data_IF_607677927076
#
_entry.id   IF_607677927076
#
_cell.length_a   1.000
_cell.length_b   1.000
_cell.length_c   1.000
_cell.angle_alpha   90.00
_cell.angle_beta   90.00
_cell.angle_gamma   90.00
#
_symmetry.space_group_name_H-M   'P 1'
#
loop_
_entity.id
_entity.type
_entity.pdbx_description
1 polymer ?
#
# COMPACT_ATOMS: atom_id res chain seq x y z
N UNK A 1 -12.07 0.88 0.95
CA UNK A 1 -11.28 0.52 -0.33
C UNK A 1 -12.65 0.28 -1.41
N UNK A 2 -12.86 1.32 -1.96
CA UNK A 2 -13.86 0.93 -3.11
C UNK A 2 -13.21 0.39 -4.30
N UNK A 3 -13.47 -0.20 -4.16
CA UNK A 3 -12.99 -1.23 -6.41
C UNK A 3 -14.00 -1.21 -6.77
N UNK A 4 -13.34 0.04 -8.21
CA UNK A 4 -14.18 -0.22 -9.02
C UNK A 4 -14.26 -1.38 -10.28
N UNK A 5 -13.48 -1.76 -10.55
CA UNK A 5 -13.32 -3.21 -11.14
C UNK A 5 -13.88 -4.50 -10.74
N UNK A 6 -14.26 -4.45 -9.34
CA UNK A 6 -14.72 -5.24 -8.48
C UNK A 6 -16.12 -4.98 -8.69
N UNK A 7 -16.63 -3.61 -8.49
CA UNK A 7 -17.91 -3.10 -8.43
C UNK A 7 -18.46 -3.30 -10.12
N UNK A 8 -18.18 -3.21 -10.77
CA UNK A 8 -18.41 -3.38 -12.42
C UNK A 8 -18.78 -5.08 -12.51
N UNK A 9 -17.43 -5.47 -12.18
CA UNK A 9 -17.76 -7.29 -12.17
C UNK A 9 -19.51 -7.59 -11.07
N UNK A 10 -19.61 -7.08 -10.07
CA UNK A 10 -20.92 -7.10 -9.20
C UNK A 10 -21.84 -6.62 -9.89
N UNK A 11 -21.95 -5.69 -10.18
CA UNK A 11 -23.08 -5.18 -11.32
C UNK A 11 -23.86 -6.33 -12.27
N UNK A 12 -22.53 -7.10 -13.09
CA UNK A 12 -23.03 -7.88 -14.05
C UNK A 12 -23.09 -9.27 -13.58
N UNK A 13 -22.72 -9.66 -12.63
CA UNK A 13 -22.72 -10.99 -11.49
C UNK A 13 -23.08 -10.55 -10.03
N UNK A 14 -24.29 -10.56 -9.46
CA UNK A 14 -24.73 -10.39 -8.73
C UNK A 14 -23.89 -11.73 -7.59
N UNK A 15 -23.25 -11.25 -6.63
CA UNK A 15 -22.56 -12.39 -5.60
C UNK A 15 -23.53 -12.37 -4.54
N UNK A 16 -24.06 -13.03 -3.91
CA UNK A 16 -24.90 -13.36 -2.61
C UNK A 16 -23.81 -12.52 -1.46
N UNK A 17 -24.84 -11.68 -0.87
CA UNK A 17 -24.33 -10.74 0.24
C UNK A 17 -24.18 -11.39 1.30
N UNK A 18 -22.95 -12.52 1.61
CA UNK A 18 -22.89 -14.02 2.63
C UNK A 18 -22.76 -12.43 3.87
N UNK A 19 -23.63 -12.68 5.14
CA UNK A 19 -24.16 -12.33 6.14
C UNK A 19 -22.91 -12.73 7.23
N UNK A 20 -21.61 -12.12 7.71
CA UNK A 20 -21.36 -12.41 8.79
C UNK A 20 -22.30 -12.60 10.14
N UNK A 21 -21.94 -13.69 10.31
CA UNK A 21 -22.35 -13.75 11.74
C UNK A 21 -21.39 -14.02 12.60
N UNK A 22 -21.35 -13.05 13.54
CA UNK A 22 -20.85 -12.22 14.67
C UNK A 22 -19.75 -10.83 14.77
N UNK A 23 -19.02 -10.35 15.40
CA UNK A 23 -18.39 -9.09 15.41
C UNK A 23 -17.88 -8.54 14.96
N UNK A 24 -17.51 -7.73 13.94
CA UNK A 24 -17.04 -7.28 13.08
C UNK A 24 -15.97 -6.16 13.16
N UNK A 25 -14.37 -7.37 13.14
CA UNK A 25 -13.08 -6.69 13.70
C UNK A 25 -12.89 -5.67 12.02
N UNK A 26 -11.88 -4.76 12.62
CA UNK A 26 -11.31 -3.84 11.58
C UNK A 26 -10.64 -4.36 10.79
N UNK A 27 -10.53 -3.09 9.75
CA UNK A 27 -9.42 -3.86 8.72
C UNK A 27 -8.54 -2.44 9.30
N UNK A 28 -6.68 -2.99 9.60
CA UNK A 28 -6.04 -2.16 10.11
C UNK A 28 -4.90 -1.62 8.74
N UNK A 29 -4.77 -0.14 8.57
CA UNK A 29 -4.05 0.37 7.90
C UNK A 29 -2.93 1.10 8.71
N UNK A 30 -1.93 0.25 8.61
CA UNK A 30 -0.82 0.56 9.82
C UNK A 30 -0.01 1.75 9.01
N UNK A 31 0.31 3.32 9.00
CA UNK A 31 1.76 3.66 8.42
C UNK A 31 2.85 3.31 9.37
N UNK A 32 3.80 2.88 9.05
CA UNK A 32 4.93 2.59 9.44
C UNK A 32 5.86 3.66 9.91
N UNK A 33 6.35 4.38 9.02
CA UNK A 33 6.86 5.64 9.16
C UNK A 33 6.19 6.69 8.01
N UNK A 34 7.04 7.85 8.24
CA UNK A 34 6.20 9.13 7.80
C UNK A 34 7.76 9.77 6.77
N UNK A 35 8.08 9.11 6.74
CA UNK A 35 9.40 9.12 5.70
C UNK A 35 9.24 8.75 4.05
N UNK A 36 9.77 9.59 3.40
CA UNK A 36 8.84 9.34 2.10
C UNK A 36 10.03 9.96 1.44
N UNK A 37 10.06 9.22 -0.25
CA UNK A 37 11.14 9.96 -0.99
C UNK A 37 9.93 10.97 -1.96
N UNK A 38 9.19 11.21 -2.04
CA UNK A 38 7.94 12.04 -2.86
C UNK A 38 7.33 13.00 -2.05
N UNK A 39 7.21 14.08 -2.30
CA UNK A 39 6.24 15.19 -2.02
C UNK A 39 4.93 15.33 -2.75
N UNK A 40 4.35 14.57 -2.56
CA UNK A 40 2.83 14.78 -2.61
C UNK A 40 2.19 15.66 -3.17
N UNK A 41 1.14 16.67 -3.30
CA UNK A 41 0.55 17.66 -3.05
C UNK A 41 -0.23 17.86 -1.94
N UNK A 42 -1.16 16.20 -2.37
CA UNK A 42 -2.36 16.25 -1.47
C UNK A 42 -1.67 15.24 -0.54
N UNK A 43 -0.86 15.34 -0.14
CA UNK A 43 -0.45 14.35 0.94
C UNK A 43 -1.03 14.31 2.61
N UNK A 44 -1.52 13.55 3.03
CA UNK A 44 -2.46 13.71 4.23
C UNK A 44 -1.22 13.08 5.37
N UNK A 45 -0.41 12.73 5.37
CA UNK A 45 0.81 12.43 6.40
C UNK A 45 2.04 13.43 7.01
N UNK A 46 1.60 14.41 5.65
CA UNK A 46 2.97 15.75 5.81
C UNK A 46 4.29 14.68 5.44
N UNK A 47 4.33 13.80 4.91
CA UNK A 47 5.86 13.19 4.83
C UNK A 47 7.00 14.23 3.97
N UNK A 48 8.15 13.46 4.25
CA UNK A 48 9.22 14.35 3.80
C UNK A 48 10.31 13.23 3.97
N UNK A 49 11.50 13.41 2.96
CA UNK A 49 12.65 12.46 3.15
C UNK A 49 13.63 12.83 4.45
N UNK A 50 12.74 13.08 5.14
CA UNK A 50 13.63 12.93 6.64
C UNK A 50 13.24 12.36 7.83
N UNK A 51 14.01 11.83 8.80
CA UNK A 51 13.52 10.63 10.08
C UNK A 51 12.28 11.82 10.84
N UNK A 52 11.79 10.85 11.41
CA UNK A 52 10.77 11.58 11.85
C UNK A 52 10.74 11.20 13.88
N UNK A 53 10.71 12.04 14.58
CA UNK A 53 10.65 11.62 16.02
C UNK A 53 9.27 10.98 16.08
N UNK A 54 9.87 10.44 17.04
CA UNK A 54 8.38 9.36 18.15
C UNK A 54 7.82 7.94 17.00
N UNK A 55 8.90 7.82 16.04
CA UNK A 55 8.85 6.25 15.16
C UNK A 55 8.62 5.78 15.91
N UNK A 56 7.60 4.64 15.88
CA UNK A 56 8.10 2.93 16.53
C UNK A 56 9.30 2.59 16.08
N UNK A 57 10.16 2.06 17.49
CA UNK A 57 11.19 1.29 17.39
C UNK A 57 11.04 -0.21 16.55
N UNK A 58 12.37 -1.33 16.38
CA UNK A 58 11.99 -2.23 15.85
C UNK A 58 11.22 -3.09 16.13
N UNK A 59 11.45 -3.26 17.48
CA UNK A 59 10.82 -3.86 18.73
C UNK A 59 9.44 -3.77 19.09
N UNK A 60 9.12 -2.07 19.17
CA UNK A 60 7.85 -1.57 19.58
C UNK A 60 6.94 -2.54 18.08
N UNK A 61 7.71 -1.83 17.31
CA UNK A 61 6.69 -2.19 15.76
C UNK A 61 6.68 -3.69 15.65
N UNK A 62 7.56 -5.11 15.98
CA UNK A 62 7.14 -6.01 16.53
C UNK A 62 5.94 -6.35 17.26
N UNK A 63 6.10 -5.82 18.59
CA UNK A 63 5.00 -5.99 19.43
C UNK A 63 3.78 -5.14 19.31
N UNK A 64 3.50 -4.27 18.49
CA UNK A 64 2.24 -4.24 17.89
C UNK A 64 2.15 -5.18 16.88
N UNK A 65 2.75 -5.87 15.80
CA UNK A 65 2.12 -7.19 15.09
C UNK A 65 1.42 -8.66 15.78
N UNK A 66 2.41 -8.45 16.78
CA UNK A 66 1.85 -9.64 18.03
C UNK A 66 0.37 -9.09 18.51
N UNK A 67 0.42 -8.31 18.71
CA UNK A 67 -1.00 -7.49 19.33
C UNK A 67 -1.94 -7.08 18.48
N UNK A 68 -2.21 -7.02 16.78
CA UNK A 68 -2.78 -7.19 15.99
C UNK A 68 -2.96 -7.76 15.59
N UNK A 69 -2.28 -9.84 15.33
CA UNK A 69 -2.64 -10.70 15.37
C UNK A 69 -3.65 -10.75 16.78
N UNK A 70 -2.98 -11.05 17.74
CA UNK A 70 -3.94 -11.46 19.14
C UNK A 70 -5.59 -10.70 18.74
N UNK A 71 -5.42 -9.57 18.52
CA UNK A 71 -6.98 -8.78 18.60
C UNK A 71 -7.82 -9.25 17.24
N UNK A 72 -6.83 -10.11 16.42
CA UNK A 72 -7.49 -10.96 15.11
C UNK A 72 -8.07 -10.36 14.05
N UNK A 73 -7.52 -8.99 13.45
CA UNK A 73 -7.70 -7.99 12.68
C UNK A 73 -7.80 -8.97 11.56
N UNK A 74 -8.80 -9.19 10.34
CA UNK A 74 -9.31 -9.76 9.46
C UNK A 74 -8.13 -9.38 8.05
N UNK A 75 -7.43 -7.94 7.93
CA UNK A 75 -6.70 -7.51 7.09
C UNK A 75 -5.80 -6.38 7.70
N UNK A 76 -4.46 -6.36 7.65
CA UNK A 76 -3.28 -5.85 7.61
C UNK A 76 -2.92 -5.17 6.45
N UNK A 77 -2.81 -3.79 5.65
CA UNK A 77 -2.41 -2.88 5.26
C UNK A 77 -0.95 -1.95 5.82
N UNK A 78 0.33 -2.46 5.00
CA UNK A 78 1.23 -1.99 5.79
C UNK A 78 1.44 -1.07 4.82
N UNK A 79 1.68 0.19 4.86
CA UNK A 79 1.55 1.60 4.34
C UNK A 79 2.37 3.02 5.12
N UNK A 80 2.22 4.11 4.59
CA UNK A 80 3.10 5.13 5.54
C UNK A 80 2.70 6.46 4.73
N UNK A 81 4.47 7.22 4.61
CA UNK A 81 4.60 7.97 3.55
C UNK A 81 5.42 7.14 2.69
N UNK A 82 6.22 6.32 2.66
CA UNK A 82 6.37 5.20 1.52
C UNK A 82 7.22 3.86 2.67
N UNK A 83 6.43 2.94 2.82
CA UNK A 83 6.78 1.82 3.65
C UNK A 83 7.92 1.09 3.27
N UNK A 84 8.59 1.32 2.22
CA UNK A 84 10.17 0.59 1.57
C UNK A 84 10.85 1.59 1.77
N UNK A 85 10.90 3.06 2.65
CA UNK A 85 11.56 3.88 2.88
C UNK A 85 12.37 3.55 4.48
N UNK A 86 10.97 2.60 5.28
CA UNK A 86 11.73 2.09 6.23
C UNK A 86 12.25 1.17 6.33
N UNK A 87 14.01 1.65 7.45
CA UNK A 87 15.27 0.42 7.25
C UNK A 87 14.74 -1.01 7.76
N UNK A 88 13.62 -1.31 8.28
CA UNK A 88 13.55 -2.82 8.84
C UNK A 88 11.50 -3.26 8.31
N UNK A 89 11.37 -2.75 7.40
CA UNK A 89 10.61 -3.06 6.74
C UNK A 89 10.17 -4.21 5.97
N UNK A 90 11.20 -4.91 5.76
CA UNK A 90 10.77 -6.43 4.88
C UNK A 90 11.19 -7.40 6.15
N UNK A 91 11.58 -6.98 7.76
CA UNK A 91 11.46 -8.03 8.52
C UNK A 91 10.41 -7.97 9.19
N UNK A 92 9.78 -6.84 9.33
CA UNK A 92 8.00 -6.81 9.87
C UNK A 92 7.11 -7.29 8.88
N UNK A 93 7.55 -6.75 7.10
CA UNK A 93 6.44 -7.78 6.76
C UNK A 93 6.81 -9.30 6.94
N UNK A 94 7.64 -9.56 6.67
CA UNK A 94 8.19 -11.16 7.07
C UNK A 94 7.28 -12.04 8.47
N UNK A 95 7.62 -11.03 9.44
CA UNK A 95 7.24 -11.26 10.73
C UNK A 95 5.39 -11.28 10.64
N UNK A 96 4.61 -10.17 9.90
CA UNK A 96 3.48 -10.24 9.47
C UNK A 96 3.06 -11.68 9.00
N UNK A 97 3.77 -12.31 7.32
CA UNK A 97 3.30 -13.13 6.83
C UNK A 97 3.63 -14.36 7.57
N UNK A 98 4.93 -14.25 8.32
CA UNK A 98 4.76 -15.47 9.66
C UNK A 98 3.45 -15.67 10.48
N UNK A 99 2.70 -14.86 10.98
CA UNK A 99 1.75 -14.50 11.95
C UNK A 99 0.92 -15.14 11.12
N UNK A 100 0.66 -15.05 10.02
CA UNK A 100 -0.55 -15.35 9.39
C UNK A 100 -2.27 -14.75 9.39
N UNK A 101 -1.74 -13.53 9.00
CA UNK A 101 -2.65 -12.52 8.56
C UNK A 101 -3.66 -12.91 7.40
N UNK A 102 -5.49 -12.81 7.63
CA UNK A 102 -5.62 -13.36 7.08
C UNK A 102 -5.34 -12.92 5.67
N UNK A 103 -5.18 -11.55 5.43
CA UNK A 103 -5.21 -10.37 4.54
C UNK A 103 -3.92 -9.77 4.38
N UNK A 104 -2.89 -9.50 4.01
CA UNK A 104 -1.61 -8.63 3.85
C UNK A 104 -1.42 -8.15 2.71
N UNK A 105 -1.14 -6.91 2.90
CA UNK A 105 -1.27 -5.78 1.81
C UNK A 105 -0.36 -4.72 2.17
N UNK A 106 0.32 -4.14 0.91
CA UNK A 106 1.60 -3.19 0.93
C UNK A 106 0.51 -2.05 -0.33
N UNK A 107 0.68 -1.04 0.83
CA UNK A 107 0.38 0.81 0.16
C UNK A 107 1.64 1.75 0.13
N UNK A 108 1.94 1.23 -1.48
CA UNK A 108 3.41 2.24 -1.59
C UNK A 108 2.48 3.53 -3.11
N UNK A 109 3.71 4.52 -3.59
CA UNK A 109 3.75 5.03 -4.04
C UNK A 109 4.66 4.35 -5.50
N UNK A 110 5.10 3.55 -5.37
CA UNK A 110 5.68 2.39 -6.54
C UNK A 110 7.03 2.46 -6.81
N UNK A 111 7.42 3.72 -6.36
CA UNK A 111 9.34 3.98 -6.91
C UNK A 111 10.02 2.96 -6.84
N UNK A 112 9.91 2.36 -5.68
CA UNK A 112 10.71 1.37 -5.33
C UNK A 112 10.77 -0.27 -5.15
N UNK A 113 9.80 -0.27 -5.96
CA UNK A 113 9.32 -1.51 -6.41
C UNK A 113 10.14 -2.54 -6.85
N UNK A 114 10.57 -1.96 -7.87
CA UNK A 114 11.55 -2.33 -9.16
C UNK A 114 12.50 -3.31 -8.46
N UNK A 115 13.19 -2.02 -7.66
CA UNK A 115 14.32 -2.29 -6.74
C UNK A 115 14.65 -3.21 -5.56
N UNK A 116 13.27 -3.59 -5.14
CA UNK A 116 13.03 -4.43 -3.72
C UNK A 116 11.79 -5.87 -4.71
N UNK A 117 11.61 -5.79 -5.81
CA UNK A 117 10.67 -6.99 -6.29
C UNK A 117 10.83 -8.53 -6.07
N UNK A 118 12.18 -9.48 -5.80
CA UNK A 118 12.58 -10.32 -5.79
C UNK A 118 11.75 -10.38 -4.05
N UNK A 119 12.17 -9.75 -3.06
CA UNK A 119 11.67 -9.40 -1.20
C UNK A 119 10.06 -9.52 -1.77
N UNK A 120 9.74 -8.28 -2.01
CA UNK A 120 8.16 -8.51 -2.16
C UNK A 120 7.60 -9.79 -2.81
N UNK A 121 8.04 -10.10 -3.77
CA UNK A 121 7.54 -11.40 -4.17
C UNK A 121 7.74 -12.51 -3.20
N UNK A 122 9.05 -12.81 -2.57
CA UNK A 122 9.12 -13.99 -1.26
C UNK A 122 8.52 -13.78 -0.09
N UNK A 123 7.75 -12.32 0.03
CA UNK A 123 6.70 -12.41 1.27
C UNK A 123 5.67 -12.75 0.91
N UNK A 124 5.08 -12.51 -0.80
CA UNK A 124 3.54 -12.93 -1.05
C UNK A 124 2.48 -12.55 -0.51
N UNK A 125 2.76 -10.94 -0.75
CA UNK A 125 1.36 -9.95 -0.01
C UNK A 125 0.24 -10.76 -1.22
N UNK A 126 -0.67 -10.45 -0.37
CA UNK A 126 -2.24 -10.50 -1.21
C UNK A 126 -2.23 -9.78 -2.11
N UNK A 127 -1.79 -8.56 -2.01
CA UNK A 127 -2.20 -7.39 -2.61
C UNK A 127 -1.21 -6.10 -2.90
N UNK A 128 -0.46 -5.63 -3.64
CA UNK A 128 0.12 -4.44 -3.66
C UNK A 128 -0.63 -3.41 -4.41
N UNK A 129 -0.50 -2.09 -3.72
CA UNK A 129 -1.72 -0.87 -4.49
C UNK A 129 -0.65 0.11 -4.78
N UNK A 130 -0.61 0.29 -5.70
CA UNK A 130 0.24 1.40 -6.44
C UNK A 130 -0.58 2.70 -6.48
N UNK A 131 0.10 3.81 -6.06
CA UNK A 131 -0.45 5.36 -5.95
C UNK A 131 0.01 5.66 -7.27
N UNK A 132 -1.57 6.28 -8.34
CA UNK A 132 -1.29 7.01 -9.60
C UNK A 132 -2.16 8.37 -9.90
N UNK A 133 -1.71 9.14 -9.94
CA UNK A 133 -2.63 10.00 -10.13
C UNK A 133 -2.39 11.00 -11.43
N UNK A 134 -2.21 10.43 -12.25
CA UNK A 134 -2.57 10.96 -13.57
C UNK A 134 -1.80 10.38 -14.54
N UNK A 135 -1.02 10.38 -15.65
CA UNK A 135 -0.40 10.26 -16.61
C UNK A 135 0.99 11.26 -16.91
N UNK A 136 1.96 10.83 -16.53
CA UNK A 136 3.14 11.37 -17.21
C UNK A 136 3.40 12.68 -16.55
N UNK A 137 3.70 13.70 -16.92
CA UNK A 137 3.56 14.91 -15.87
C UNK A 137 2.92 14.82 -15.03
N UNK A 138 1.86 14.90 -15.14
CA UNK A 138 0.21 15.09 -14.41
C UNK A 138 0.67 14.77 -12.94
N UNK A 139 0.97 13.15 -13.55
CA UNK A 139 1.52 12.25 -11.94
C UNK A 139 2.48 13.23 -11.41
N UNK A 140 3.64 13.25 -11.85
CA UNK A 140 4.86 13.82 -11.58
C UNK A 140 4.44 15.32 -10.75
N UNK A 141 3.60 15.64 -11.56
CA UNK A 141 3.18 17.21 -10.23
C UNK A 141 2.55 16.73 -8.92
N UNK A 142 1.51 16.26 -9.42
CA UNK A 142 1.06 15.41 -7.87
C UNK A 142 1.80 15.29 -6.54
N UNK A 143 2.91 13.59 -7.48
CA UNK A 143 3.47 13.56 -6.43
C UNK A 143 5.22 13.97 -6.29
N UNK A 144 4.78 15.45 -6.97
CA UNK A 144 6.32 16.19 -6.14
C UNK A 144 7.51 16.89 -6.78
N UNK A 145 7.71 15.09 -7.35
CA UNK A 145 8.77 14.38 -8.43
C UNK A 145 8.89 14.23 -9.91
N UNK A 146 9.66 15.31 -10.18
CA UNK A 146 9.74 14.00 -12.03
C UNK A 146 10.13 12.77 -12.05
N UNK A 147 9.68 12.03 -13.20
CA UNK A 147 10.16 10.63 -13.48
C UNK A 147 9.27 9.72 -12.33
N UNK A 148 8.45 10.17 -11.17
CA UNK A 148 7.53 9.28 -10.45
C UNK A 148 6.46 8.77 -10.92
N UNK A 149 6.12 8.79 -12.39
CA UNK A 149 5.34 7.86 -13.17
C UNK A 149 5.62 7.13 -13.39
N UNK A 150 7.12 6.98 -14.40
CA UNK A 150 7.76 5.96 -14.90
C UNK A 150 8.50 5.00 -14.08
N UNK A 151 8.80 5.43 -12.73
CA UNK A 151 9.14 4.56 -11.78
C UNK A 151 8.32 3.65 -11.23
N UNK A 152 7.10 4.15 -10.86
CA UNK A 152 5.95 3.54 -9.94
C UNK A 152 5.61 2.50 -11.74
N UNK A 153 5.31 3.13 -12.99
CA UNK A 153 4.81 2.07 -14.19
C UNK A 153 6.06 0.93 -14.13
N UNK A 154 6.98 1.00 -14.07
CA UNK A 154 8.53 0.14 -13.99
C UNK A 154 7.90 -0.62 -12.93
N UNK A 155 7.33 0.01 -11.48
CA UNK A 155 7.42 -0.93 -10.53
C UNK A 155 5.94 -2.07 -10.46
N UNK A 156 5.13 -1.44 -11.62
CA UNK A 156 3.90 -2.09 -11.76
C UNK A 156 4.32 -3.18 -12.73
N UNK A 157 5.19 -2.90 -13.80
CA UNK A 157 5.63 -4.23 -14.92
C UNK A 157 6.13 -5.39 -13.32
N UNK A 158 6.85 -4.71 -12.90
CA UNK A 158 7.77 -5.89 -12.00
C UNK A 158 6.96 -6.87 -11.00
N UNK A 159 6.06 -5.90 -10.59
CA UNK A 159 4.75 -6.67 -9.94
C UNK A 159 4.30 -8.00 -10.90
N UNK A 160 4.22 -7.54 -12.00
CA UNK A 160 3.41 -8.67 -13.56
C UNK A 160 4.32 -9.27 -13.46
N UNK A 161 5.43 -9.32 -14.28
CA UNK A 161 6.71 -10.42 -14.42
C UNK A 161 6.61 -11.20 -12.90
N UNK A 162 6.69 -11.12 -12.27
CA UNK A 162 7.07 -11.73 -10.88
C UNK A 162 5.62 -12.47 -9.96
N UNK A 163 4.64 -12.53 -11.22
CA UNK A 163 3.01 -12.77 -10.37
C UNK A 163 2.53 -12.34 -9.33
N UNK A 164 3.10 -11.20 -8.62
CA UNK A 164 2.76 -10.11 -7.72
C UNK A 164 1.21 -9.27 -8.14
N UNK A 165 0.06 -9.58 -7.38
CA UNK A 165 -1.22 -9.44 -7.69
C UNK A 165 -1.25 -7.95 -7.41
N UNK A 166 -1.22 -6.74 -8.36
CA UNK A 166 -1.28 -5.30 -8.37
C UNK A 166 -2.33 -4.48 -8.78
N UNK A 167 -2.49 -3.51 -8.22
CA UNK A 167 -3.63 -2.67 -8.70
C UNK A 167 -3.18 -1.16 -8.31
N UNK A 168 -3.94 -0.22 -9.49
CA UNK A 168 -3.67 1.05 -9.13
C UNK A 168 -4.82 2.03 -7.97
N UNK A 169 -4.30 2.73 -7.20
CA UNK A 169 -4.92 3.36 -6.36
C UNK A 169 -5.11 5.14 -7.25
N UNK A 170 -6.06 5.80 -7.34
CA UNK A 170 -5.82 6.98 -7.90
C UNK A 170 -7.01 7.64 -6.90
N UNK A 171 -6.47 9.15 -6.60
CA UNK A 171 -7.33 10.00 -5.95
C UNK A 171 -7.36 11.13 -6.36
N UNK A 172 -9.24 10.79 -6.32
CA UNK A 172 -9.82 11.95 -7.17
C UNK A 172 -9.92 13.22 -7.23
N UNK A 173 -9.34 14.11 -7.53
CA UNK A 173 -9.23 15.72 -7.18
C UNK A 173 -10.27 16.60 -8.38
N UNK A 174 -10.47 17.63 -8.54
CA UNK A 174 -10.66 18.80 -9.73
C UNK A 174 -9.35 18.61 -10.84
N UNK A 175 -8.25 18.28 -10.24
CA UNK A 175 -7.44 18.60 -11.15
C UNK A 175 -6.86 17.11 -12.18
N UNK A 176 -7.35 16.00 -11.52
CA UNK A 176 -7.42 15.05 -12.41
C UNK A 176 -8.48 14.19 -12.72
N UNK A 177 -9.89 14.74 -12.42
CA UNK A 177 -10.98 13.85 -12.70
C UNK A 177 -11.53 13.97 -13.78
N UNK A 178 -10.19 14.79 -14.71
CA UNK A 178 -10.70 14.51 -16.49
C UNK A 178 -9.93 13.12 -17.31
N UNK A 179 -9.25 12.76 -16.13
CA UNK A 179 -8.13 11.36 -16.19
C UNK A 179 -9.39 9.86 -16.19
N UNK A 180 -9.90 10.29 -15.81
CA UNK A 180 -11.48 8.91 -15.46
C UNK A 180 -12.03 8.51 -16.99
#
# INVERSE_FOLDING_TARGET
MFRLTQYMHELVTPTPVRRRDGPVKPVVIWNLTRRCNLRCRHCYTTSADVPFPGELTHEQAMGVLDDLKAFGIPALILSGGEPLSRFDFFELAMRAKELGFRHLSLSTNGTRIAEHIDRIAKIGFDYVGISLDGLGATNDWFRGVEGAFDEALTGVRACKSHGVKVGLRFTITEANAGYL
#
